data_IF_859733029770
#
_entry.id   IF_859733029770
#
_cell.length_a   1.000
_cell.length_b   1.000
_cell.length_c   1.000
_cell.angle_alpha   90.00
_cell.angle_beta   90.00
_cell.angle_gamma   90.00
#
_symmetry.space_group_name_H-M   'P 1'
#
loop_
_entity.id
_entity.type
_entity.pdbx_description
1 polymer ?
#
# COMPACT_ATOMS: atom_id res chain seq x y z
N UNK A 1 -0.47 -1.69 -15.61
CA UNK A 1 0.73 -1.19 -15.34
C UNK A 1 1.45 -1.50 -14.31
N UNK A 2 0.60 -2.19 -13.65
CA UNK A 2 1.32 -3.33 -12.13
C UNK A 2 0.91 -4.92 -12.56
N UNK A 3 1.31 -5.62 -13.21
CA UNK A 3 1.24 -6.89 -13.19
C UNK A 3 1.48 -7.54 -12.13
N UNK A 4 0.57 -8.87 -11.36
CA UNK A 4 0.89 -9.70 -10.12
C UNK A 4 2.00 -10.35 -10.08
N UNK A 5 3.04 -9.99 -10.54
CA UNK A 5 4.71 -10.60 -10.32
C UNK A 5 5.84 -9.46 -9.79
N UNK A 6 5.37 -9.09 -8.86
CA UNK A 6 6.04 -8.29 -7.82
C UNK A 6 6.96 -9.23 -6.98
N UNK A 7 8.17 -10.31 -7.41
CA UNK A 7 8.99 -11.32 -6.98
C UNK A 7 9.91 -10.24 -6.65
N UNK A 8 10.28 -9.12 -5.73
CA UNK A 8 11.46 -8.72 -5.71
C UNK A 8 11.60 -7.56 -4.58
N UNK A 9 12.21 -7.77 -3.82
CA UNK A 9 12.24 -6.84 -2.33
C UNK A 9 10.56 -6.13 -1.83
N UNK A 10 9.73 -7.94 -1.11
CA UNK A 10 8.70 -6.59 -0.22
C UNK A 10 9.19 -5.72 0.32
N UNK A 11 10.00 -5.59 1.10
CA UNK A 11 10.40 -4.86 1.93
C UNK A 11 10.78 -3.76 1.26
N UNK A 12 10.38 -2.88 0.57
CA UNK A 12 10.76 -1.95 -0.06
C UNK A 12 9.61 -1.05 -0.76
N UNK A 13 8.81 -2.14 -1.02
CA UNK A 13 7.02 -1.41 -0.73
C UNK A 13 6.56 -1.16 0.47
N UNK A 14 6.87 -2.20 1.69
CA UNK A 14 6.05 -2.21 2.47
C UNK A 14 6.60 -1.00 3.23
N UNK A 15 7.61 -0.73 3.53
CA UNK A 15 8.45 0.79 3.74
C UNK A 15 7.30 2.04 3.53
N UNK A 16 7.63 2.25 1.76
CA UNK A 16 6.93 3.29 1.41
C UNK A 16 4.91 2.97 1.06
N UNK A 17 4.83 2.22 1.75
CA UNK A 17 3.51 2.10 2.42
C UNK A 17 2.92 2.34 3.49
N UNK A 18 3.88 2.01 4.02
CA UNK A 18 4.21 2.53 5.43
C UNK A 18 4.36 4.15 5.67
N UNK A 19 4.80 4.67 5.17
CA UNK A 19 5.20 6.29 4.69
C UNK A 19 3.95 6.97 4.21
N UNK A 20 3.91 6.07 3.72
CA UNK A 20 2.31 6.99 2.94
C UNK A 20 1.29 6.74 3.68
N UNK A 21 1.08 5.72 4.42
CA UNK A 21 -0.17 5.57 5.87
C UNK A 21 -0.05 6.58 6.83
N UNK A 22 1.19 7.31 7.18
CA UNK A 22 1.62 8.10 7.88
C UNK A 22 1.10 9.61 7.63
N UNK A 23 1.21 9.68 5.89
CA UNK A 23 0.75 10.99 5.23
C UNK A 23 -0.36 11.50 5.22
N UNK A 24 -1.10 9.93 5.14
CA UNK A 24 -2.38 10.02 4.25
C UNK A 24 -3.17 9.67 5.76
N UNK A 25 -2.89 9.79 7.11
CA UNK A 25 -3.60 9.96 8.06
C UNK A 25 -4.44 11.40 8.67
N UNK A 26 -4.32 12.39 8.26
CA UNK A 26 -5.39 13.43 8.23
C UNK A 26 -6.03 13.34 7.10
N UNK A 27 -6.04 12.43 5.74
CA UNK A 27 -6.96 12.60 4.67
C UNK A 27 -8.24 11.94 4.84
N UNK A 28 -8.99 11.99 3.82
CA UNK A 28 -10.29 11.22 3.41
C UNK A 28 -9.67 9.89 3.22
N UNK A 29 -8.66 9.70 2.71
CA UNK A 29 -7.94 8.35 1.79
C UNK A 29 -7.44 7.50 2.91
N UNK A 30 -7.51 5.91 3.13
CA UNK A 30 -6.68 5.16 3.60
C UNK A 30 -6.02 4.15 2.92
N UNK A 31 -5.18 3.48 3.01
CA UNK A 31 -4.81 2.20 2.34
C UNK A 31 -4.39 0.95 3.01
N UNK A 32 -5.62 0.08 2.64
CA UNK A 32 -5.68 -1.46 3.34
C UNK A 32 -5.09 -2.15 2.76
N UNK A 33 -4.67 -3.21 2.95
CA UNK A 33 -3.57 -4.48 2.77
C UNK A 33 -4.97 -5.27 2.46
N UNK A 34 -4.45 -5.97 1.42
CA UNK A 34 -5.37 -7.12 0.81
C UNK A 34 -4.98 -8.55 1.16
N UNK A 35 -4.76 -9.73 1.74
CA UNK A 35 -4.03 -10.65 1.96
C UNK A 35 -4.15 -11.24 0.38
N UNK A 36 -3.01 -11.76 0.13
CA UNK A 36 -2.69 -12.79 -1.05
C UNK A 36 -3.05 -11.69 -2.18
N UNK A 37 -3.00 -10.21 -2.55
CA UNK A 37 -3.74 -9.47 -3.84
C UNK A 37 -2.63 -8.49 -3.30
N UNK A 38 -2.70 -7.69 -2.31
CA UNK A 38 -1.23 -6.45 -2.15
C UNK A 38 -2.19 -5.05 -1.27
N UNK A 39 -1.80 -3.89 -1.45
CA UNK A 39 -2.40 -2.88 -1.20
C UNK A 39 -3.52 -2.41 -1.99
N UNK A 40 -4.58 -1.57 -1.24
CA UNK A 40 -5.84 -1.02 -1.77
C UNK A 40 -5.62 0.25 -1.85
N UNK A 41 -6.23 1.27 -1.69
CA UNK A 41 -6.28 2.82 -1.68
C UNK A 41 -8.08 2.54 -1.70
N UNK A 42 -8.56 3.87 -0.53
CA UNK A 42 -9.97 3.64 0.19
C UNK A 42 -10.34 4.99 0.49
N UNK A 43 -11.36 5.05 0.13
CA UNK A 43 -11.81 6.28 0.64
C UNK A 43 -12.44 5.99 2.61
N UNK A 44 -12.14 6.70 3.86
CA UNK A 44 -12.67 7.06 5.03
C UNK A 44 -14.35 7.25 5.17
#
# INVERSE_FOLDING_TARGET
VWGYEFYGQTRTVDVHVAHLREKLQDSTLSIETVWGLGYKLVNK
#
